data_IF_844505732304
#
_entry.id   IF_844505732304
#
_cell.length_a   1.000
_cell.length_b   1.000
_cell.length_c   1.000
_cell.angle_alpha   90.00
_cell.angle_beta   90.00
_cell.angle_gamma   90.00
#
_symmetry.space_group_name_H-M   'P 1'
#
loop_
_entity.id
_entity.type
_entity.pdbx_description
1 polymer ?
#
# COMPACT_ATOMS: atom_id res chain seq x y z
N UNK A 1 -9.11 4.12 -14.13
CA UNK A 1 -7.01 4.18 -13.71
C UNK A 1 -5.84 3.71 -13.88
N UNK A 2 -5.50 3.75 -14.37
CA UNK A 2 -3.87 3.04 -14.99
C UNK A 2 -3.10 3.06 -14.14
N UNK A 3 -2.23 1.68 -13.85
CA UNK A 3 -0.84 1.55 -12.94
C UNK A 3 -0.10 0.93 -13.24
N UNK A 4 1.54 1.15 -13.75
CA UNK A 4 2.53 0.09 -13.52
C UNK A 4 3.26 0.24 -12.47
N UNK A 5 4.45 -0.91 -12.02
CA UNK A 5 5.33 -0.53 -10.98
C UNK A 5 6.13 -1.64 -11.18
N UNK A 6 7.69 -1.23 -10.98
CA UNK A 6 8.79 -2.01 -10.94
C UNK A 6 9.52 -2.37 -10.02
N UNK A 7 9.72 -3.36 -9.61
CA UNK A 7 10.34 -3.88 -8.26
C UNK A 7 11.75 -4.55 -8.35
N UNK A 8 12.89 -3.98 -7.12
CA UNK A 8 13.92 -4.94 -6.98
C UNK A 8 13.42 -5.76 -5.52
N UNK A 9 14.02 -6.14 -5.14
CA UNK A 9 14.14 -6.98 -3.79
C UNK A 9 15.33 -8.05 -3.45
N UNK A 10 16.04 -7.83 -2.37
CA UNK A 10 17.05 -8.77 -1.35
C UNK A 10 16.83 -9.19 -0.21
N UNK A 11 16.83 -10.81 -0.20
CA UNK A 11 16.61 -11.50 0.53
C UNK A 11 18.12 -12.29 1.46
N UNK A 12 18.20 -11.77 2.58
CA UNK A 12 19.33 -12.56 3.19
C UNK A 12 18.94 -13.02 4.45
N UNK A 13 19.48 -14.56 4.60
CA UNK A 13 19.15 -15.87 5.18
C UNK A 13 20.41 -15.21 6.70
N UNK A 14 19.87 -14.28 7.81
CA UNK A 14 20.79 -13.97 8.50
C UNK A 14 21.07 -15.27 9.32
N UNK A 15 20.19 -16.62 9.74
CA UNK A 15 20.48 -18.03 9.85
C UNK A 15 19.26 -18.70 9.55
N UNK A 16 19.08 -19.68 9.98
CA UNK A 16 18.20 -20.97 9.92
C UNK A 16 16.37 -20.40 10.45
N UNK A 17 16.02 -19.31 11.46
CA UNK A 17 15.57 -18.47 11.77
C UNK A 17 14.80 -17.41 11.25
N UNK A 18 16.10 -16.55 10.80
CA UNK A 18 15.89 -15.09 10.90
C UNK A 18 16.30 -14.83 9.39
N UNK A 19 15.39 -13.94 8.83
CA UNK A 19 15.65 -13.85 7.14
C UNK A 19 15.29 -11.83 7.57
N UNK A 20 16.00 -11.20 6.80
CA UNK A 20 16.27 -10.08 6.39
C UNK A 20 15.56 -9.65 4.94
N UNK A 21 14.84 -8.84 4.82
CA UNK A 21 14.56 -8.53 3.05
C UNK A 21 14.02 -7.01 3.21
N UNK A 22 15.29 -6.74 2.15
CA UNK A 22 15.00 -4.77 1.35
C UNK A 22 14.53 -5.23 -0.25
N UNK A 23 13.29 -4.09 -0.27
CA UNK A 23 12.65 -4.30 -1.65
C UNK A 23 12.40 -2.47 -1.25
N UNK A 24 12.48 -2.49 -3.06
CA UNK A 24 12.16 -1.36 -3.71
C UNK A 24 11.00 -1.23 -4.68
N UNK A 25 10.29 -0.10 -4.69
CA UNK A 25 9.17 -0.57 -5.85
C UNK A 25 8.83 1.04 -6.16
N UNK A 26 8.93 0.89 -7.61
CA UNK A 26 8.65 2.53 -8.28
C UNK A 26 7.23 1.73 -8.43
N UNK A 27 6.20 3.34 -8.51
CA UNK A 27 4.92 3.02 -9.35
C UNK A 27 4.74 4.35 -10.33
N UNK A 28 4.24 4.27 -10.95
CA UNK A 28 3.53 5.00 -12.13
C UNK A 28 1.96 4.83 -11.91
N UNK A 29 1.43 5.82 -11.90
CA UNK A 29 -0.23 6.04 -11.36
C UNK A 29 -1.04 7.20 -12.42
N UNK A 30 -2.12 7.07 -13.66
CA UNK A 30 -2.83 7.89 -14.50
C UNK A 30 -4.30 7.83 -13.46
N UNK A 31 -4.72 8.89 -12.91
CA UNK A 31 -6.39 8.59 -12.76
C UNK A 31 -6.48 9.47 -14.00
N UNK A 32 -8.09 9.05 -14.55
CA UNK A 32 -8.57 9.92 -15.57
C UNK A 32 -10.43 9.76 -15.29
N UNK A 33 -10.65 10.73 -15.38
CA UNK A 33 -12.15 10.62 -14.91
C UNK A 33 -12.83 11.61 -16.15
N UNK A 34 -13.93 11.18 -16.75
CA UNK A 34 -14.97 12.30 -18.09
C UNK A 34 -16.24 11.75 -17.30
N UNK A 35 -17.01 13.17 -17.31
CA UNK A 35 -18.40 13.62 -16.64
C UNK A 35 -19.00 13.86 -17.91
N UNK A 36 -20.14 13.62 -18.56
CA UNK A 36 -21.19 13.94 -19.82
C UNK A 36 -21.77 14.38 -18.71
N UNK A 37 -23.28 14.94 -19.23
CA UNK A 37 -24.67 15.26 -18.78
C UNK A 37 -25.48 15.84 -19.18
N UNK A 38 -26.69 14.28 -19.42
CA UNK A 38 -27.74 14.42 -20.23
C UNK A 38 -28.93 15.23 -19.58
N UNK A 39 -28.71 15.60 -18.42
CA UNK A 39 -29.60 16.70 -17.94
C UNK A 39 -29.28 17.82 -16.99
N UNK A 40 -30.29 18.48 -17.03
CA UNK A 40 -30.34 20.11 -16.58
C UNK A 40 -29.64 20.02 -15.25
N UNK A 41 -30.18 19.14 -14.08
CA UNK A 41 -29.24 18.76 -12.59
C UNK A 41 -28.09 18.27 -12.76
N UNK A 42 -28.31 17.14 -13.28
CA UNK A 42 -26.13 16.99 -13.57
C UNK A 42 -25.33 18.34 -14.31
N UNK A 43 -25.94 18.55 -14.91
CA UNK A 43 -24.91 19.49 -15.71
C UNK A 43 -24.69 20.60 -14.91
N UNK A 44 -25.49 21.30 -13.75
CA UNK A 44 -25.30 22.07 -12.70
C UNK A 44 -24.23 21.33 -11.71
N UNK A 45 -24.60 20.23 -10.97
CA UNK A 45 -23.54 19.91 -10.53
C UNK A 45 -22.12 19.07 -11.15
N UNK A 46 -22.17 19.01 -12.48
CA UNK A 46 -20.88 18.75 -13.19
C UNK A 46 -20.37 20.05 -13.36
N UNK A 47 -20.94 20.86 -13.71
CA UNK A 47 -20.29 22.33 -13.64
C UNK A 47 -19.34 23.15 -12.05
N UNK A 48 -19.68 22.32 -10.78
CA UNK A 48 -19.50 22.54 -9.99
C UNK A 48 -17.93 21.90 -9.39
N UNK A 49 -18.75 20.35 -10.31
CA UNK A 49 -17.33 19.24 -10.09
C UNK A 49 -15.93 19.46 -10.65
N UNK A 50 -16.58 20.14 -11.97
CA UNK A 50 -15.49 20.66 -13.04
C UNK A 50 -13.54 20.75 -12.54
N UNK A 51 -12.50 20.08 -13.07
CA UNK A 51 -11.51 20.17 -12.66
C UNK A 51 -11.35 19.53 -11.06
N UNK A 52 -12.62 19.35 -10.46
CA UNK A 52 -12.07 19.20 -8.97
C UNK A 52 -12.10 18.12 -8.81
N UNK A 53 -13.25 16.83 -9.27
CA UNK A 53 -13.59 15.51 -8.82
C UNK A 53 -14.14 14.63 -10.19
N UNK A 54 -14.61 15.89 -11.17
CA UNK A 54 -14.67 15.64 -12.52
C UNK A 54 -14.13 15.81 -13.88
N UNK A 55 -13.89 15.31 -14.98
CA UNK A 55 -13.27 15.77 -15.97
C UNK A 55 -11.73 16.48 -16.00
N UNK A 56 -11.40 15.37 -14.77
CA UNK A 56 -10.03 15.83 -14.67
C UNK A 56 -8.88 14.64 -14.73
N UNK A 57 -7.41 14.85 -14.86
CA UNK A 57 -6.42 14.03 -15.12
C UNK A 57 -5.36 14.31 -13.94
N UNK A 58 -4.74 13.11 -13.24
CA UNK A 58 -3.83 13.10 -12.48
C UNK A 58 -2.96 12.42 -12.94
N UNK A 59 -1.20 12.26 -12.59
CA UNK A 59 -0.46 11.59 -12.76
C UNK A 59 0.41 11.42 -11.46
N UNK A 60 1.02 10.11 -10.80
CA UNK A 60 1.51 9.82 -9.59
C UNK A 60 2.93 9.28 -9.74
N UNK A 61 3.98 9.67 -9.71
CA UNK A 61 5.51 8.77 -9.57
C UNK A 61 5.77 8.57 -8.32
N UNK A 62 5.86 7.39 -7.36
CA UNK A 62 6.26 6.54 -6.45
C UNK A 62 7.20 6.08 -6.32
N UNK A 63 8.00 6.15 -5.75
CA UNK A 63 9.21 5.03 -5.11
C UNK A 63 8.82 4.72 -3.46
N UNK A 64 8.62 3.55 -3.51
CA UNK A 64 8.58 2.52 -2.00
C UNK A 64 9.58 1.61 -1.46
N UNK A 65 10.58 2.35 -0.70
CA UNK A 65 11.63 1.34 -0.31
C UNK A 65 11.04 0.77 1.13
N UNK A 66 11.27 -0.90 0.99
CA UNK A 66 11.06 -1.04 2.63
C UNK A 66 12.20 -2.19 3.44
N UNK A 67 11.97 -2.44 4.20
CA UNK A 67 12.72 -3.52 5.25
C UNK A 67 11.93 -4.45 5.99
N UNK A 68 12.17 -5.26 5.74
CA UNK A 68 11.60 -6.53 7.17
C UNK A 68 12.43 -7.60 7.76
N UNK A 69 12.20 -7.73 9.10
CA UNK A 69 12.70 -8.44 9.83
C UNK A 69 11.64 -10.22 9.89
N UNK A 70 11.98 -10.89 9.55
CA UNK A 70 11.40 -12.05 10.04
C UNK A 70 11.91 -13.03 10.87
N UNK A 71 11.26 -13.80 11.77
CA UNK A 71 11.59 -14.48 12.29
C UNK A 71 10.96 -16.18 12.46
N UNK A 72 11.22 -17.24 11.76
CA UNK A 72 10.13 -18.29 11.64
C UNK A 72 10.70 -19.46 12.76
N UNK A 73 9.67 -20.06 13.24
CA UNK A 73 9.77 -21.10 14.44
C UNK A 73 9.13 -22.44 13.73
N UNK A 74 9.86 -23.40 13.48
CA UNK A 74 8.98 -24.42 13.31
C UNK A 74 8.05 -24.89 14.49
N UNK A 75 8.00 -25.82 14.60
CA UNK A 75 6.67 -26.77 15.50
C UNK A 75 6.61 -27.87 15.29
N UNK A 76 5.83 -28.92 16.13
CA UNK A 76 5.29 -30.21 15.48
C UNK A 76 3.70 -30.46 14.99
N UNK A 77 2.95 -28.79 15.05
CA UNK A 77 1.77 -28.74 14.25
C UNK A 77 2.10 -27.97 13.20
N UNK A 78 3.28 -27.34 13.14
CA UNK A 78 3.61 -26.42 11.70
C UNK A 78 4.81 -25.28 12.13
N UNK A 79 4.36 -24.06 12.03
CA UNK A 79 5.45 -23.45 12.11
C UNK A 79 4.42 -21.67 12.44
N UNK A 80 5.59 -20.89 12.94
CA UNK A 80 5.01 -20.01 13.12
C UNK A 80 5.43 -18.73 12.68
N UNK A 81 5.63 -17.67 12.31
CA UNK A 81 6.07 -16.63 12.12
C UNK A 81 5.98 -15.09 12.60
N UNK A 82 7.35 -14.09 13.53
CA UNK A 82 6.61 -13.05 13.71
C UNK A 82 7.84 -11.90 12.70
N UNK A 83 7.08 -11.09 12.40
CA UNK A 83 7.49 -9.95 11.34
C UNK A 83 7.20 -8.44 11.77
N UNK A 84 8.29 -8.00 11.26
CA UNK A 84 8.72 -6.54 11.39
C UNK A 84 8.75 -5.61 9.93
N UNK A 85 8.17 -4.86 9.47
CA UNK A 85 8.05 -4.64 7.79
C UNK A 85 7.82 -3.00 8.39
N UNK A 86 9.22 -2.01 7.91
CA UNK A 86 8.73 -0.62 8.18
C UNK A 86 8.90 -0.08 6.26
N UNK A 87 8.15 0.20 5.84
CA UNK A 87 7.82 0.77 4.60
C UNK A 87 7.19 1.97 4.71
N UNK A 88 8.37 2.87 3.83
CA UNK A 88 8.32 4.24 3.27
C UNK A 88 8.05 4.87 1.99
N UNK A 89 7.29 5.44 1.68
CA UNK A 89 7.21 6.63 0.22
C UNK A 89 6.91 7.93 -0.24
N UNK A 90 7.65 7.92 -0.92
CA UNK A 90 7.85 9.61 -1.40
C UNK A 90 7.54 9.18 -3.12
N UNK A 91 6.63 10.34 -3.24
CA UNK A 91 6.38 10.68 -4.87
C UNK A 91 6.27 11.94 -5.14
N UNK A 92 5.71 12.51 -6.58
CA UNK A 92 5.15 13.69 -7.23
C UNK A 92 4.12 12.79 -7.74
N UNK A 93 3.33 14.32 -7.54
CA UNK A 93 2.17 13.90 -8.40
C UNK A 93 1.86 15.39 -9.73
N UNK A 94 1.16 15.14 -10.39
CA UNK A 94 0.97 16.67 -11.74
C UNK A 94 -0.38 15.92 -12.86
N UNK A 95 -0.51 16.59 -13.13
CA UNK A 95 -2.22 17.08 -13.87
C UNK A 95 -3.22 18.02 -13.52
N UNK A 96 -3.95 18.12 -14.38
CA UNK A 96 -5.50 19.06 -13.56
C UNK A 96 -6.28 18.99 -12.79
N UNK A 97 -6.34 18.39 -12.31
CA UNK A 97 -7.10 17.37 -11.18
C UNK A 97 -6.64 18.39 -9.96
N UNK A 98 -8.20 18.72 -9.31
CA UNK A 98 -7.85 19.84 -7.63
C UNK A 98 -7.34 21.05 -8.29
N UNK A 99 -7.57 21.30 -9.68
CA UNK A 99 -6.71 22.68 -10.45
C UNK A 99 -5.59 22.64 -10.64
N UNK A 100 -4.89 21.46 -10.43
CA UNK A 100 -3.50 21.06 -10.57
C UNK A 100 -2.75 20.87 -9.15
N UNK A 101 -3.67 20.99 -8.28
CA UNK A 101 -3.20 21.10 -6.83
C UNK A 101 -3.28 19.62 -6.08
N UNK A 102 -2.75 18.42 -6.44
CA UNK A 102 -2.71 17.41 -6.51
C UNK A 102 -2.49 16.75 -5.32
N UNK A 103 -1.16 17.46 -4.10
CA UNK A 103 -0.64 17.22 -3.52
C UNK A 103 0.32 16.02 -3.92
N UNK A 104 1.72 15.91 -2.92
CA UNK A 104 2.89 14.99 -3.20
C UNK A 104 2.74 13.57 -2.05
N UNK A 105 2.34 12.67 -2.35
CA UNK A 105 2.56 11.24 -1.55
C UNK A 105 3.66 11.31 -0.69
N UNK A 106 3.88 11.18 0.12
CA UNK A 106 4.81 10.90 1.01
C UNK A 106 4.41 10.14 2.87
N UNK A 107 4.92 9.36 3.05
CA UNK A 107 4.78 8.62 4.32
C UNK A 107 5.80 7.42 4.65
N UNK A 108 5.25 6.82 6.13
CA UNK A 108 5.87 5.76 6.31
C UNK A 108 4.93 4.66 7.04
N UNK A 109 4.92 3.35 7.00
CA UNK A 109 4.33 2.96 8.16
C UNK A 109 4.80 1.41 8.42
N UNK A 110 4.85 0.60 9.46
CA UNK A 110 5.13 -0.22 10.12
C UNK A 110 4.28 -0.73 10.23
N UNK A 111 4.86 -2.56 10.37
CA UNK A 111 3.59 -3.39 10.01
C UNK A 111 4.53 -4.33 10.73
N UNK A 112 3.75 -4.67 11.70
CA UNK A 112 3.94 -6.18 12.83
C UNK A 112 2.76 -7.48 12.56
N UNK A 113 3.01 -8.39 12.44
CA UNK A 113 2.76 -9.67 12.02
C UNK A 113 3.24 -10.88 12.75
N UNK A 114 2.24 -11.07 13.45
CA UNK A 114 2.14 -12.68 13.73
C UNK A 114 1.42 -13.18 13.18
N UNK A 115 1.87 -14.77 12.77
CA UNK A 115 1.09 -15.24 11.66
C UNK A 115 1.29 -17.04 11.83
N UNK A 116 0.72 -17.81 12.60
CA UNK A 116 0.69 -19.38 12.49
C UNK A 116 0.01 -19.94 11.52
N UNK A 117 0.49 -21.14 10.82
CA UNK A 117 0.59 -21.84 9.71
C UNK A 117 0.11 -23.82 10.60
N UNK A 118 -0.62 -24.41 10.35
CA UNK A 118 -1.05 -25.46 11.41
C UNK A 118 -1.11 -26.38 9.62
N UNK A 119 -0.55 -27.72 10.38
CA UNK A 119 -0.51 -28.83 9.33
C UNK A 119 -1.73 -29.50 9.54
N UNK A 120 -2.69 -29.53 8.48
CA UNK A 120 -4.16 -30.24 8.66
C UNK A 120 -3.93 -31.42 7.86
N UNK A 121 -5.01 -32.63 8.03
CA UNK A 121 -4.76 -33.87 7.25
C UNK A 121 -3.32 -34.29 6.85
N UNK A 122 -3.05 -34.64 7.91
CA UNK A 122 -1.30 -35.35 7.81
C UNK A 122 -0.37 -34.72 6.92
N UNK A 123 -0.73 -33.25 6.81
CA UNK A 123 0.31 -32.75 6.22
C UNK A 123 0.38 -31.95 4.71
N UNK A 124 -0.89 -32.58 4.24
CA UNK A 124 -1.55 -32.64 2.75
C UNK A 124 -2.35 -30.88 2.66
N UNK A 125 -2.46 -30.49 4.06
CA UNK A 125 -3.68 -29.34 3.85
C UNK A 125 -2.78 -28.04 4.79
N UNK A 126 -2.95 -26.87 4.85
CA UNK A 126 -2.27 -25.57 5.48
C UNK A 126 -3.54 -24.79 5.83
N UNK A 127 -3.99 -24.82 7.23
CA UNK A 127 -4.52 -23.14 7.74
C UNK A 127 -3.85 -22.48 8.20
N UNK A 128 -3.87 -21.83 7.76
CA UNK A 128 -2.89 -20.45 8.96
C UNK A 128 -4.09 -19.49 9.24
N UNK A 129 -3.66 -18.70 10.17
CA UNK A 129 -4.25 -17.53 11.47
C UNK A 129 -3.04 -16.43 11.83
N UNK A 130 -3.15 -15.22 11.18
CA UNK A 130 -2.47 -14.28 11.83
C UNK A 130 -3.29 -13.09 12.20
N UNK A 131 -2.28 -12.24 12.71
CA UNK A 131 -2.87 -11.06 13.37
C UNK A 131 -1.36 -9.61 12.81
N UNK A 132 -2.34 -8.87 12.62
CA UNK A 132 -1.09 -7.46 12.02
C UNK A 132 -1.66 -5.95 12.36
N UNK A 133 -0.95 -5.41 13.51
CA UNK A 133 -0.86 -4.21 13.52
C UNK A 133 -0.16 -3.42 12.48
N UNK A 134 -0.76 -2.16 12.63
CA UNK A 134 -0.21 -1.67 11.32
C UNK A 134 -0.02 0.33 12.11
N UNK A 135 1.09 0.46 12.48
CA UNK A 135 0.93 2.18 12.29
C UNK A 135 1.51 3.16 11.75
N UNK A 136 1.05 3.92 11.23
CA UNK A 136 1.13 5.15 10.44
C UNK A 136 2.02 6.30 11.12
N UNK A 137 2.61 6.65 9.82
CA UNK A 137 3.49 8.22 10.40
C UNK A 137 2.09 9.34 10.40
N UNK A 138 2.21 10.30 11.29
CA UNK A 138 1.44 11.56 11.31
C UNK A 138 0.46 12.09 9.76
N UNK A 139 1.30 11.94 9.01
CA UNK A 139 1.14 12.14 7.71
C UNK A 139 0.04 11.43 6.87
N UNK A 140 0.17 10.57 7.17
CA UNK A 140 -0.62 9.53 6.83
C UNK A 140 -1.42 9.52 7.47
N UNK A 141 -1.61 9.64 8.88
CA UNK A 141 -2.89 9.15 9.52
C UNK A 141 -4.08 10.80 9.48
N UNK A 142 -3.38 11.73 9.24
CA UNK A 142 -4.42 12.84 8.91
C UNK A 142 -5.07 12.56 7.71
N UNK A 143 -4.17 12.36 6.26
CA UNK A 143 -5.00 11.91 5.02
C UNK A 143 -6.00 10.83 5.32
N UNK A 144 -6.05 9.64 6.44
CA UNK A 144 -7.07 8.39 6.49
C UNK A 144 -8.30 8.79 7.31
N UNK A 145 -7.75 9.94 8.30
CA UNK A 145 -9.35 10.55 8.65
C UNK A 145 -9.08 9.31 10.36
N UNK A 146 -8.42 8.61 11.05
CA UNK A 146 -7.87 8.10 12.12
C UNK A 146 -7.87 9.31 12.91
N UNK A 147 -8.62 9.80 14.15
CA UNK A 147 -7.96 10.43 15.09
C UNK A 147 -7.19 9.48 15.81
N UNK A 148 -6.52 9.46 16.99
CA UNK A 148 -5.73 8.78 18.38
C UNK A 148 -7.26 8.79 19.08
#
# INVERSE_FOLDING_TARGET
TYGTSIGYGYIHKANQKITLSTRATAHLMRYENTFSTDNALSFIIGKFLDGRAVNVSAWSAIIQPSVKAKYTQPTNWGKWHVSSTLNSFIGRSWGSANNGNIGNPKGWYLSNEVTGYYNIYHGKQALFSGIKRVDLSRDLNNELGSPH
#
